data_IF_264216167643
#
_entry.id   IF_264216167643
#
_cell.length_a   1.000
_cell.length_b   1.000
_cell.length_c   1.000
_cell.angle_alpha   90.00
_cell.angle_beta   90.00
_cell.angle_gamma   90.00
#
_symmetry.space_group_name_H-M   'P 1'
#
loop_
_entity.id
_entity.type
_entity.pdbx_description
1 polymer ?
#
# COMPACT_ATOMS: atom_id res chain seq x y z
N UNK A 1 1.30 -19.00 8.97
CA UNK A 1 0.51 -19.51 8.38
C UNK A 1 0.24 -18.73 6.80
N UNK A 2 0.55 -19.10 5.81
CA UNK A 2 0.31 -18.59 4.35
C UNK A 2 -0.54 -17.72 4.60
N UNK A 3 -0.80 -16.65 4.13
CA UNK A 3 -1.44 -15.89 3.01
C UNK A 3 -2.14 -15.98 1.90
N UNK A 4 -3.31 -16.86 2.51
CA UNK A 4 -3.64 -16.99 1.58
C UNK A 4 -4.68 -16.05 0.53
N UNK A 5 -4.43 -16.06 -0.81
CA UNK A 5 -4.53 -14.95 -1.41
C UNK A 5 -3.10 -13.59 -1.45
N UNK A 6 -2.34 -13.82 -0.81
CA UNK A 6 -1.19 -12.71 -0.55
C UNK A 6 -0.28 -13.62 -1.47
N UNK A 7 0.33 -12.50 -2.99
CA UNK A 7 0.74 -12.89 -3.98
C UNK A 7 2.14 -12.23 -3.73
N UNK A 8 2.69 -10.98 -3.32
CA UNK A 8 3.68 -9.91 -3.19
C UNK A 8 3.50 -9.35 -2.20
N UNK A 9 4.12 -8.89 -1.14
CA UNK A 9 4.59 -8.46 0.26
C UNK A 9 5.95 -7.41 0.09
N UNK A 10 6.06 -6.34 0.12
CA UNK A 10 7.17 -5.44 0.55
C UNK A 10 6.87 -4.58 1.26
N UNK A 11 8.09 -3.95 2.46
CA UNK A 11 7.54 -3.15 3.65
C UNK A 11 8.91 -1.97 3.48
N UNK A 12 8.26 -0.63 3.73
CA UNK A 12 8.90 0.43 3.82
C UNK A 12 9.24 1.06 5.71
N UNK A 13 9.85 1.16 6.30
CA UNK A 13 9.98 1.60 7.50
C UNK A 13 10.65 3.23 7.96
N UNK A 14 9.93 3.94 8.20
CA UNK A 14 10.41 5.00 8.41
C UNK A 14 10.21 6.17 9.73
N UNK A 15 11.10 5.46 10.32
CA UNK A 15 10.76 6.11 11.84
C UNK A 15 9.65 5.26 12.50
N UNK A 16 8.06 6.22 13.06
CA UNK A 16 6.73 5.59 13.54
C UNK A 16 6.06 5.15 12.67
N UNK A 17 6.13 5.47 10.83
CA UNK A 17 5.77 5.02 10.01
C UNK A 17 6.13 3.69 9.41
N UNK A 18 5.57 2.36 9.00
CA UNK A 18 5.74 1.38 8.43
C UNK A 18 4.74 1.18 7.40
N UNK A 19 4.90 1.16 6.41
CA UNK A 19 4.05 1.17 5.03
C UNK A 19 4.51 -0.20 4.40
N UNK A 20 3.24 -1.36 3.71
CA UNK A 20 3.32 -2.09 2.69
C UNK A 20 2.79 -2.07 1.84
N UNK A 21 3.22 -2.65 1.32
CA UNK A 21 3.04 -2.61 -0.47
C UNK A 21 2.73 -3.59 -0.80
N UNK A 22 1.41 -4.33 -0.86
CA UNK A 22 0.79 -5.83 -1.06
C UNK A 22 -0.25 -6.08 -2.35
N UNK A 23 0.71 -7.20 -2.90
CA UNK A 23 -0.28 -7.60 -4.17
C UNK A 23 -1.29 -8.41 -3.75
N UNK A 24 -2.69 -8.52 -3.80
CA UNK A 24 -3.48 -9.77 -3.30
C UNK A 24 -4.08 -10.35 -4.31
N UNK A 25 -5.10 -11.55 -4.21
CA UNK A 25 -5.90 -11.98 -5.50
C UNK A 25 -6.88 -12.72 -4.70
N UNK A 26 -8.11 -11.90 -5.22
CA UNK A 26 -9.72 -11.98 -4.12
C UNK A 26 -10.05 -13.64 -4.62
N UNK A 27 -11.23 -14.24 -4.12
CA UNK A 27 -11.68 -15.46 -4.68
C UNK A 27 -11.64 -16.02 -6.00
N UNK A 28 -12.07 -14.97 -6.82
CA UNK A 28 -12.46 -15.16 -8.10
C UNK A 28 -11.06 -14.83 -9.38
N UNK A 29 -9.90 -14.45 -8.48
CA UNK A 29 -8.69 -14.17 -9.34
C UNK A 29 -8.19 -13.17 -9.47
N UNK A 30 -8.97 -12.21 -9.51
CA UNK A 30 -8.63 -10.69 -9.75
C UNK A 30 -7.51 -10.39 -8.43
N UNK A 31 -6.66 -9.50 -9.31
CA UNK A 31 -5.76 -8.88 -8.76
C UNK A 31 -5.77 -7.79 -7.63
N UNK A 32 -5.34 -7.11 -7.19
CA UNK A 32 -5.48 -6.04 -6.21
C UNK A 32 -4.34 -5.16 -5.52
N UNK A 33 -3.82 -4.40 -5.67
CA UNK A 33 -2.85 -3.49 -5.02
C UNK A 33 -3.55 -2.89 -3.51
N UNK A 34 -2.81 -3.49 -2.09
CA UNK A 34 -3.28 -3.01 -0.85
C UNK A 34 -2.16 -2.37 -0.58
N UNK A 35 -2.23 -1.06 -0.43
CA UNK A 35 -1.42 0.13 0.52
C UNK A 35 -1.74 -0.02 1.53
N UNK A 36 -0.86 -0.33 2.61
CA UNK A 36 -0.90 0.08 4.30
C UNK A 36 0.00 1.69 4.63
N UNK A 37 -0.52 2.42 5.83
CA UNK A 37 0.40 3.19 6.92
C UNK A 37 0.24 2.84 7.59
N UNK A 38 1.38 2.34 8.52
CA UNK A 38 0.65 1.95 9.74
C UNK A 38 1.32 2.92 10.78
N UNK A 39 0.86 4.11 11.36
CA UNK A 39 1.70 4.59 12.48
C UNK A 39 1.20 4.41 13.75
N UNK A 40 2.50 4.72 14.29
CA UNK A 40 2.38 4.29 16.08
C UNK A 40 2.21 5.86 16.26
N UNK A 41 1.10 5.79 17.23
CA UNK A 41 0.71 7.13 17.90
C UNK A 41 0.74 7.24 19.48
N UNK A 42 1.38 5.89 19.97
CA UNK A 42 1.84 5.82 21.43
C UNK A 42 2.71 4.95 21.58
N UNK A 43 3.12 4.22 22.97
CA UNK A 43 3.93 3.03 22.51
C UNK A 43 2.95 1.69 22.69
N UNK A 44 1.77 1.70 22.90
CA UNK A 44 1.05 0.63 22.31
C UNK A 44 -0.09 0.62 20.96
N UNK A 45 -0.36 1.77 20.74
CA UNK A 45 -1.38 1.91 19.67
C UNK A 45 -0.96 2.10 18.40
N UNK A 46 -1.48 1.86 17.38
CA UNK A 46 -1.31 1.97 16.11
C UNK A 46 -2.36 2.19 14.88
N UNK A 47 -2.16 3.40 14.30
CA UNK A 47 -2.83 3.96 13.43
C UNK A 47 -2.96 3.01 12.51
N UNK A 48 -3.81 2.42 11.45
CA UNK A 48 -3.78 2.05 10.45
C UNK A 48 -4.92 2.76 9.15
N UNK A 49 -3.98 3.03 7.83
CA UNK A 49 -4.65 3.78 7.11
C UNK A 49 -4.04 2.37 6.18
N UNK A 50 -5.51 2.42 5.03
CA UNK A 50 -5.52 1.21 3.85
C UNK A 50 -6.40 1.51 2.55
N UNK A 51 -5.41 1.67 1.34
CA UNK A 51 -5.72 1.90 0.05
C UNK A 51 -5.78 1.00 -0.57
N UNK A 52 -6.93 0.37 -0.93
CA UNK A 52 -6.78 -0.48 -2.26
C UNK A 52 -7.13 -0.30 -3.33
N UNK A 53 -6.21 -0.73 -4.58
CA UNK A 53 -6.49 -0.22 -5.94
C UNK A 53 -6.87 -1.56 -7.11
N UNK A 54 -7.60 -1.48 -7.49
CA UNK A 54 -7.83 -2.96 -8.42
C UNK A 54 -7.30 -2.40 -9.62
N UNK A 55 -7.23 -3.87 -10.44
CA UNK A 55 -6.33 -4.08 -11.55
C UNK A 55 -6.77 -3.09 -12.43
N UNK A 56 -7.96 -2.39 -12.59
CA UNK A 56 -8.84 -1.77 -13.81
C UNK A 56 -8.22 -0.24 -13.29
N UNK A 57 -8.09 0.51 -12.47
CA UNK A 57 -7.87 1.59 -11.39
C UNK A 57 -5.88 1.87 -11.54
N UNK A 58 -5.55 0.62 -11.56
CA UNK A 58 -4.20 0.56 -11.21
C UNK A 58 -3.13 1.66 -11.80
N UNK A 59 -3.34 1.65 -13.63
CA UNK A 59 -2.84 2.65 -14.64
C UNK A 59 -2.85 4.52 -14.05
N UNK A 60 -4.12 4.79 -14.29
CA UNK A 60 -4.98 5.56 -13.74
C UNK A 60 -4.29 6.49 -12.01
N UNK A 61 -4.18 5.47 -11.31
CA UNK A 61 -3.68 5.72 -9.62
C UNK A 61 -2.35 5.50 -10.12
N UNK A 62 -1.27 5.09 -10.67
CA UNK A 62 -0.39 4.79 -10.56
C UNK A 62 0.25 6.84 -11.83
N UNK A 63 -0.51 6.85 -12.49
CA UNK A 63 -0.01 8.13 -13.15
C UNK A 63 -0.27 9.15 -12.23
N UNK A 64 -1.41 9.63 -11.46
CA UNK A 64 -1.53 10.48 -10.46
C UNK A 64 -0.74 10.15 -8.89
N UNK A 65 -0.79 9.26 -8.78
CA UNK A 65 1.01 8.95 -7.73
C UNK A 65 2.24 9.54 -8.53
N UNK A 66 2.73 9.22 -9.82
CA UNK A 66 4.01 9.63 -10.03
C UNK A 66 3.80 11.29 -10.12
N UNK A 67 3.04 11.74 -10.54
CA UNK A 67 2.45 12.99 -10.51
C UNK A 67 3.17 13.98 -9.75
N UNK A 68 2.63 13.28 -8.75
CA UNK A 68 2.10 13.81 -7.19
C UNK A 68 4.10 13.48 -6.29
N UNK A 69 4.39 12.49 -6.82
CA UNK A 69 6.15 12.52 -6.46
C UNK A 69 6.68 12.81 -6.84
N UNK A 70 7.22 13.60 -7.70
CA UNK A 70 7.90 14.15 -9.39
C UNK A 70 7.69 15.67 -8.59
N UNK A 71 6.60 16.24 -8.27
CA UNK A 71 6.12 17.46 -7.47
C UNK A 71 6.90 17.83 -6.62
N UNK A 72 6.98 16.48 -5.12
CA UNK A 72 7.72 16.46 -4.23
C UNK A 72 9.06 16.33 -4.33
N UNK A 73 9.81 15.52 -4.95
CA UNK A 73 11.41 15.48 -5.72
C UNK A 73 11.81 16.73 -5.90
N UNK A 74 10.89 17.71 -6.82
CA UNK A 74 11.50 18.99 -7.10
C UNK A 74 11.43 20.12 -6.37
N UNK A 75 10.85 19.57 -5.56
CA UNK A 75 10.63 21.07 -4.06
C UNK A 75 11.49 21.21 -3.08
#
# INVERSE_FOLDING_TARGET
MGLRGELFSSRAVSGRRTYFFNVKENRNGDLFLNIVESKKNGEKEFERHSIIVFREDLESFLEGFEKAVAFVKTK
#
